data_IF_465065420528
#
_entry.id   IF_465065420528
#
_cell.length_a   1.000
_cell.length_b   1.000
_cell.length_c   1.000
_cell.angle_alpha   90.00
_cell.angle_beta   90.00
_cell.angle_gamma   90.00
#
_symmetry.space_group_name_H-M   'P 1'
#
loop_
_entity.id
_entity.type
_entity.pdbx_description
1 polymer ?
#
# COMPACT_ATOMS: atom_id res chain seq x y z
N UNK A 1 -8.85 1.70 47.90
CA UNK A 1 -9.12 2.69 47.07
C UNK A 1 -7.72 3.14 46.64
N UNK A 2 -7.48 2.85 45.16
CA UNK A 2 -6.03 3.03 44.45
C UNK A 2 -6.22 4.83 44.34
N UNK A 3 -5.50 5.44 45.02
CA UNK A 3 -5.05 6.66 44.83
C UNK A 3 -4.53 7.08 43.77
N UNK A 4 -5.08 8.07 43.14
CA UNK A 4 -5.02 8.59 41.60
C UNK A 4 -3.46 9.54 41.84
N UNK A 5 -2.88 9.40 41.14
CA UNK A 5 -1.32 10.28 41.01
C UNK A 5 -1.64 11.49 40.02
N UNK A 6 -1.71 12.66 40.77
CA UNK A 6 -2.31 13.72 39.79
C UNK A 6 -0.73 13.89 38.91
N UNK A 7 -0.11 14.30 37.80
CA UNK A 7 0.89 14.08 36.93
C UNK A 7 1.02 15.17 36.03
N UNK A 8 1.64 16.61 36.28
CA UNK A 8 1.82 17.72 36.18
C UNK A 8 3.37 17.93 35.15
N UNK A 9 4.36 17.28 34.95
CA UNK A 9 5.14 17.74 34.03
C UNK A 9 5.36 16.72 32.94
N UNK A 10 5.68 17.25 31.68
CA UNK A 10 5.75 16.79 30.35
C UNK A 10 6.67 15.41 30.38
N UNK A 11 7.71 15.40 31.19
CA UNK A 11 8.56 14.31 31.50
C UNK A 11 7.95 12.85 32.31
N UNK A 12 7.09 13.22 32.96
CA UNK A 12 6.22 12.69 33.81
C UNK A 12 5.00 11.79 33.11
N UNK A 13 4.64 12.51 32.05
CA UNK A 13 3.88 11.96 31.32
C UNK A 13 4.17 11.27 29.86
N UNK A 14 5.15 11.93 29.49
CA UNK A 14 6.20 10.85 29.15
C UNK A 14 6.63 9.84 29.08
N UNK A 15 7.31 9.55 30.37
CA UNK A 15 7.05 8.35 31.01
C UNK A 15 5.94 7.37 31.51
N UNK A 16 4.56 8.15 31.69
CA UNK A 16 3.78 7.32 32.09
C UNK A 16 3.48 6.55 30.68
N UNK A 17 3.33 7.19 29.43
CA UNK A 17 2.61 7.24 28.36
C UNK A 17 4.06 5.99 27.30
N UNK A 18 4.90 6.13 27.85
CA UNK A 18 5.83 4.68 27.50
C UNK A 18 5.87 3.74 27.91
N UNK A 19 5.83 3.29 29.35
CA UNK A 19 5.24 2.33 30.68
C UNK A 19 3.97 2.11 30.02
N UNK A 20 2.62 2.54 29.49
CA UNK A 20 1.92 1.99 29.05
C UNK A 20 1.20 1.69 27.89
N UNK A 21 2.42 2.54 26.67
CA UNK A 21 2.03 2.02 25.75
C UNK A 21 3.06 0.70 25.66
N UNK A 22 3.98 0.65 26.33
CA UNK A 22 4.82 -0.81 25.80
C UNK A 22 4.08 -1.95 26.68
N UNK A 23 3.68 -2.90 26.15
CA UNK A 23 3.18 -4.08 26.68
C UNK A 23 4.65 -5.04 27.29
N UNK A 24 4.90 -5.31 28.59
CA UNK A 24 6.18 -5.92 29.18
C UNK A 24 5.91 -7.18 29.09
N UNK A 25 4.40 -7.93 29.34
CA UNK A 25 4.44 -9.22 29.21
C UNK A 25 4.38 -9.65 27.95
N UNK A 26 4.49 -9.10 27.09
CA UNK A 26 4.35 -9.31 25.33
C UNK A 26 5.21 -8.98 24.17
N UNK A 27 6.11 -7.69 24.85
CA UNK A 27 7.25 -7.56 24.19
C UNK A 27 6.48 -6.09 23.07
N UNK A 28 4.73 -6.80 22.60
CA UNK A 28 4.22 -5.49 21.82
C UNK A 28 3.71 -4.25 22.38
N UNK A 29 2.84 -3.33 21.85
CA UNK A 29 2.72 -2.09 22.02
C UNK A 29 0.96 -2.12 21.81
N UNK A 30 0.59 -1.80 23.02
CA UNK A 30 -1.20 -1.30 22.94
C UNK A 30 -1.08 -0.17 22.05
N UNK A 31 -2.62 -0.44 21.41
CA UNK A 31 -3.06 0.96 21.42
C UNK A 31 -3.42 1.46 22.15
N UNK A 32 -3.87 2.86 21.45
CA UNK A 32 -4.71 3.88 22.32
C UNK A 32 -5.96 3.58 23.32
N UNK A 33 -6.41 2.30 23.16
CA UNK A 33 -7.61 1.92 24.20
C UNK A 33 -6.59 1.13 24.74
N UNK A 34 -5.79 -0.13 24.92
CA UNK A 34 -4.84 -0.47 25.79
C UNK A 34 -3.99 0.45 26.38
N UNK A 35 -3.82 1.68 26.08
CA UNK A 35 -2.81 2.28 26.78
C UNK A 35 -3.43 3.46 27.69
N UNK A 36 -4.93 3.70 27.20
CA UNK A 36 -5.82 4.32 28.05
C UNK A 36 -6.36 3.58 29.10
N UNK A 37 -6.88 2.57 29.32
CA UNK A 37 -7.44 1.30 30.38
C UNK A 37 -5.88 1.13 31.39
N UNK A 38 -4.52 1.64 31.26
CA UNK A 38 -3.39 1.33 31.89
C UNK A 38 -3.03 3.01 32.53
N UNK A 39 -3.32 3.72 31.75
CA UNK A 39 -2.78 4.77 32.64
C UNK A 39 -4.20 5.18 33.08
N UNK A 40 -5.24 5.19 32.82
CA UNK A 40 -6.34 6.24 34.29
C UNK A 40 -6.67 4.98 35.01
N UNK A 41 -6.07 3.90 34.96
CA UNK A 41 -5.77 3.11 36.92
C UNK A 41 -5.15 3.47 37.76
N UNK A 42 -3.90 5.00 37.29
CA UNK A 42 -3.35 5.16 38.36
C UNK A 42 -3.08 7.35 37.99
N UNK A 43 -3.34 7.52 36.84
CA UNK A 43 -2.76 8.73 36.96
C UNK A 43 -4.18 9.49 35.83
N UNK A 44 -3.62 10.85 36.58
CA UNK A 44 -4.50 11.73 35.68
C UNK A 44 -4.54 12.70 35.24
N UNK A 45 -4.71 13.53 34.45
CA UNK A 45 -4.31 15.14 33.92
C UNK A 45 -5.15 15.80 32.93
N UNK A 46 -5.23 16.77 32.48
CA UNK A 46 -6.48 17.61 31.50
C UNK A 46 -6.38 16.84 30.05
N UNK A 47 -5.54 16.50 29.74
CA UNK A 47 -5.05 16.19 28.00
C UNK A 47 -4.74 14.91 27.98
N UNK A 48 -5.21 14.15 29.01
CA UNK A 48 -4.51 12.38 29.19
C UNK A 48 -4.99 11.79 27.73
N UNK A 49 -6.16 12.12 27.19
CA UNK A 49 -6.90 11.21 25.99
C UNK A 49 -5.93 11.85 24.26
N UNK A 50 -6.19 12.99 24.83
CA UNK A 50 -5.32 13.17 23.64
C UNK A 50 -3.92 12.98 23.38
N UNK A 51 -3.26 13.23 24.84
CA UNK A 51 -1.56 12.90 24.70
C UNK A 51 -1.42 11.33 24.03
N UNK A 52 -2.44 10.56 24.76
CA UNK A 52 -2.53 9.26 24.21
C UNK A 52 -2.55 8.98 23.29
N UNK A 53 -3.75 9.62 22.18
CA UNK A 53 -3.60 9.12 20.83
C UNK A 53 -2.58 9.94 20.27
N UNK A 54 -2.22 11.09 20.16
CA UNK A 54 -0.91 11.30 20.03
C UNK A 54 0.38 10.43 20.03
N UNK A 55 0.39 9.97 21.22
CA UNK A 55 1.54 9.15 21.86
C UNK A 55 1.71 7.84 20.62
N UNK A 56 0.72 7.18 20.56
CA UNK A 56 0.42 6.11 19.94
C UNK A 56 0.37 6.37 18.13
N UNK A 57 -0.16 7.65 17.75
CA UNK A 57 -0.29 7.34 16.49
C UNK A 57 0.73 7.93 16.14
N UNK A 58 2.41 8.55 17.12
CA UNK A 58 3.61 8.86 16.35
C UNK A 58 4.47 7.89 16.83
N UNK A 59 4.32 6.84 17.86
CA UNK A 59 5.33 5.40 17.61
C UNK A 59 4.99 4.87 16.36
N UNK A 60 6.39 4.94 15.74
CA UNK A 60 7.48 4.31 14.80
C UNK A 60 7.38 3.10 14.40
N UNK A 61 6.93 2.18 16.22
CA UNK A 61 7.21 1.05 15.52
C UNK A 61 5.30 0.52 15.33
N UNK A 62 4.45 1.10 15.89
CA UNK A 62 3.27 0.96 15.46
C UNK A 62 2.74 1.55 14.09
N UNK A 63 3.28 2.62 13.35
CA UNK A 63 3.14 2.91 12.49
C UNK A 63 3.92 1.71 11.10
N UNK A 64 5.01 1.21 11.25
CA UNK A 64 5.44 0.36 10.13
C UNK A 64 4.72 -0.85 10.14
N UNK A 65 3.83 -1.22 11.45
CA UNK A 65 3.11 -2.66 11.77
C UNK A 65 1.62 -1.79 11.31
N UNK A 66 0.99 -0.70 11.31
CA UNK A 66 -0.40 -0.55 10.81
C UNK A 66 -0.73 -1.28 9.46
N UNK A 67 -1.56 -2.14 9.30
CA UNK A 67 -2.05 -2.45 7.94
C UNK A 67 -2.42 -1.20 7.22
N UNK A 68 -1.88 -0.71 6.44
CA UNK A 68 -2.67 0.27 5.02
C UNK A 68 -3.96 0.60 4.75
N UNK A 69 -4.54 0.78 6.03
CA UNK A 69 -5.93 1.23 5.45
C UNK A 69 -6.27 2.18 3.98
N UNK A 70 -5.22 1.60 3.10
CA UNK A 70 -5.80 2.65 1.69
C UNK A 70 -6.85 1.99 1.35
N UNK A 71 -8.36 2.28 1.81
CA UNK A 71 -9.35 2.21 0.50
C UNK A 71 -9.09 2.96 -0.29
N UNK A 72 -8.49 1.55 -1.84
CA UNK A 72 -8.09 1.96 -2.69
C UNK A 72 -9.00 2.92 -3.88
N UNK A 73 -8.72 3.94 -4.49
CA UNK A 73 -9.79 4.74 -4.82
C UNK A 73 -10.45 4.16 -6.21
N UNK A 74 -11.92 4.69 -5.94
CA UNK A 74 -12.74 4.04 -7.39
C UNK A 74 -12.36 3.71 -8.85
N UNK A 75 -11.79 2.79 -9.57
CA UNK A 75 -11.10 3.09 -10.43
C UNK A 75 -12.57 3.24 -11.72
N UNK A 76 -12.74 3.94 -12.75
CA UNK A 76 -13.45 4.60 -13.87
C UNK A 76 -12.89 3.92 -15.27
N UNK A 77 -13.67 3.09 -15.49
CA UNK A 77 -13.51 2.62 -16.82
C UNK A 77 -12.95 3.29 -18.03
N UNK A 78 -12.16 3.55 -18.49
CA UNK A 78 -11.86 3.75 -20.04
C UNK A 78 -12.96 3.99 -20.60
N UNK A 79 -13.40 5.05 -21.31
CA UNK A 79 -14.73 5.32 -22.59
C UNK A 79 -13.65 5.26 -23.97
N UNK A 80 -14.41 4.07 -24.29
CA UNK A 80 -13.72 4.03 -25.93
C UNK A 80 -14.83 3.93 -26.70
N UNK A 81 -14.83 4.66 -27.99
CA UNK A 81 -16.22 5.03 -28.72
C UNK A 81 -16.15 4.21 -30.18
N UNK A 82 -15.14 3.76 -30.85
CA UNK A 82 -14.72 3.04 -31.72
C UNK A 82 -13.31 2.21 -32.23
N UNK A 83 -13.80 1.27 -32.64
CA UNK A 83 -12.53 0.72 -32.89
C UNK A 83 -11.31 1.18 -33.37
N UNK A 84 -10.36 0.31 -32.72
CA UNK A 84 -8.84 1.20 -32.43
C UNK A 84 -8.66 2.35 -32.34
N UNK A 85 -9.33 3.23 -31.69
CA UNK A 85 -9.23 4.30 -30.58
C UNK A 85 -8.37 4.08 -29.84
N UNK A 86 -8.27 2.95 -28.91
CA UNK A 86 -7.31 2.88 -27.53
C UNK A 86 -7.05 1.78 -27.60
N UNK A 87 -5.37 1.19 -27.79
CA UNK A 87 -5.34 0.02 -27.35
C UNK A 87 -4.61 -0.41 -25.78
N UNK A 88 -4.96 -1.40 -25.51
CA UNK A 88 -4.02 -2.03 -24.29
C UNK A 88 -3.47 -2.47 -24.77
N UNK A 89 -2.06 -2.97 -24.35
CA UNK A 89 -0.56 -3.45 -24.46
C UNK A 89 -0.24 -3.61 -23.55
N UNK A 90 0.85 -5.25 -23.68
CA UNK A 90 1.31 -6.11 -22.68
C UNK A 90 2.40 -6.60 -23.14
N UNK A 91 3.20 -6.84 -22.74
CA UNK A 91 4.26 -7.66 -22.81
C UNK A 91 4.95 -8.80 -22.69
N UNK A 92 4.36 -10.19 -22.38
CA UNK A 92 4.55 -11.23 -21.87
C UNK A 92 6.19 -12.08 -22.04
N UNK A 93 6.38 -12.68 -21.05
CA UNK A 93 7.83 -13.13 -20.86
C UNK A 93 8.82 -12.43 -19.85
N UNK A 94 9.95 -13.29 -19.97
CA UNK A 94 10.62 -14.61 -20.92
C UNK A 94 9.85 -15.57 -20.71
N UNK A 95 9.19 -16.42 -21.84
CA UNK A 95 9.18 -17.57 -22.28
C UNK A 95 10.02 -18.37 -22.85
N UNK A 96 10.24 -19.84 -22.40
CA UNK A 96 11.18 -20.62 -23.59
C UNK A 96 11.18 -20.67 -24.89
N UNK A 97 12.36 -20.48 -25.55
CA UNK A 97 12.86 -19.61 -26.55
C UNK A 97 12.47 -20.72 -27.68
N UNK A 98 11.92 -20.32 -28.85
CA UNK A 98 11.00 -20.96 -29.65
C UNK A 98 12.79 -21.33 -30.72
N UNK A 99 12.65 -21.86 -31.80
CA UNK A 99 13.35 -22.13 -32.87
C UNK A 99 14.24 -20.81 -33.39
N UNK A 100 13.01 -20.13 -33.64
CA UNK A 100 13.23 -18.58 -34.38
C UNK A 100 13.58 -17.68 -33.06
N UNK A 101 13.91 -17.83 -32.13
CA UNK A 101 14.89 -16.97 -31.03
C UNK A 101 13.95 -15.99 -30.33
N UNK A 102 12.83 -15.91 -30.26
CA UNK A 102 11.61 -15.50 -29.68
C UNK A 102 11.56 -15.93 -28.35
N UNK A 103 11.38 -15.01 -27.49
CA UNK A 103 11.02 -15.11 -26.10
C UNK A 103 9.77 -14.24 -25.36
N UNK A 104 9.61 -13.39 -26.00
CA UNK A 104 8.19 -12.55 -25.42
C UNK A 104 7.00 -12.60 -26.76
N UNK A 105 6.11 -12.11 -26.20
CA UNK A 105 5.01 -12.08 -27.04
C UNK A 105 4.05 -10.40 -26.67
N UNK A 106 4.12 -9.61 -27.49
CA UNK A 106 3.49 -8.71 -27.63
C UNK A 106 1.72 -8.23 -28.04
N UNK A 107 0.87 -9.03 -26.71
CA UNK A 107 0.19 -8.28 -27.10
C UNK A 107 -0.82 -6.93 -27.27
N UNK A 108 -1.68 -6.50 -27.83
CA UNK A 108 -2.80 -5.57 -28.39
C UNK A 108 -4.07 -5.68 -28.40
N UNK A 109 -4.83 -5.38 -27.51
CA UNK A 109 -6.06 -5.55 -27.08
C UNK A 109 -6.74 -4.14 -27.86
N UNK A 110 -7.66 -4.02 -28.72
CA UNK A 110 -8.36 -3.35 -29.05
C UNK A 110 -9.66 -3.08 -28.22
N UNK A 111 -9.71 -1.97 -27.18
CA UNK A 111 -10.38 -2.02 -26.14
C UNK A 111 -12.22 -1.44 -26.31
N UNK A 112 -12.32 -1.75 -27.67
CA UNK A 112 -13.51 -1.58 -28.46
C UNK A 112 -13.90 -2.55 -28.39
N UNK A 113 -13.39 -3.68 -29.47
CA UNK A 113 -14.05 -4.29 -30.21
C UNK A 113 -13.63 -6.02 -29.34
N UNK A 114 -12.90 -5.71 -28.73
CA UNK A 114 -11.71 -6.71 -27.48
C UNK A 114 -11.24 -7.53 -28.68
N UNK A 115 -10.20 -7.42 -30.15
CA UNK A 115 -9.85 -7.89 -30.63
C UNK A 115 -8.23 -8.15 -30.03
N UNK A 116 -7.87 -8.66 -30.33
CA UNK A 116 -6.48 -9.42 -29.42
C UNK A 116 -5.49 -9.57 -30.65
N UNK A 117 -4.53 -8.76 -31.18
CA UNK A 117 -2.89 -9.34 -31.65
C UNK A 117 -1.93 -10.08 -30.87
N UNK A 118 -1.35 -11.11 -31.25
CA UNK A 118 -0.43 -11.27 -30.19
C UNK A 118 1.12 -11.93 -31.21
N UNK A 119 1.77 -11.23 -31.02
CA UNK A 119 2.90 -10.76 -31.91
C UNK A 119 4.39 -11.75 -30.77
N UNK A 120 5.48 -12.42 -31.77
CA UNK A 120 6.85 -13.31 -31.32
C UNK A 120 8.09 -12.21 -31.27
N UNK A 121 8.14 -11.79 -30.13
CA UNK A 121 9.53 -10.89 -30.31
C UNK A 121 10.41 -11.78 -29.45
N UNK A 122 11.83 -11.22 -30.54
CA UNK A 122 13.37 -11.68 -29.71
C UNK A 122 13.71 -11.07 -28.08
N UNK A 123 13.11 -9.35 -28.23
CA UNK A 123 13.03 -8.91 -26.98
C UNK A 123 12.35 -7.95 -26.69
N UNK A 124 12.51 -6.90 -25.42
CA UNK A 124 11.42 -6.22 -25.05
C UNK A 124 11.85 -4.88 -25.46
N UNK A 125 12.59 -4.48 -26.42
CA UNK A 125 13.42 -3.31 -26.76
C UNK A 125 12.21 -2.39 -27.58
N UNK A 126 12.08 -0.95 -27.13
CA UNK A 126 11.07 -0.15 -28.11
C UNK A 126 11.30 -0.47 -29.49
N UNK A 127 12.70 -1.08 -30.21
CA UNK A 127 12.92 -0.98 -31.75
C UNK A 127 11.94 -1.93 -32.07
N UNK A 128 12.22 -3.31 -31.80
CA UNK A 128 11.29 -4.39 -31.41
C UNK A 128 10.21 -4.23 -31.66
N UNK A 129 9.82 -3.47 -30.73
CA UNK A 129 7.97 -3.12 -30.36
C UNK A 129 7.93 -2.66 -31.54
N UNK A 130 8.47 -1.59 -31.87
CA UNK A 130 7.91 -0.44 -33.02
C UNK A 130 7.64 -0.96 -34.44
N UNK A 131 8.33 -2.04 -34.87
CA UNK A 131 8.95 -2.16 -35.96
C UNK A 131 7.70 -3.59 -35.94
N UNK A 132 6.96 -4.47 -35.07
CA UNK A 132 5.49 -4.96 -35.20
C UNK A 132 4.53 -3.98 -35.17
N UNK A 133 4.84 -2.82 -34.47
CA UNK A 133 3.79 -1.72 -34.64
C UNK A 133 3.12 -1.08 -36.19
N UNK A 134 4.43 -1.47 -36.81
CA UNK A 134 4.45 -0.81 -37.89
C UNK A 134 4.30 -1.60 -39.21
N UNK A 135 3.63 -2.69 -39.08
CA UNK A 135 3.91 -3.55 -39.97
C UNK A 135 1.84 -3.77 -40.30
N UNK A 136 1.93 -3.16 -41.49
CA UNK A 136 0.15 -2.71 -41.35
C UNK A 136 -0.74 -3.94 -41.14
N UNK A 137 -1.66 -4.41 -40.54
CA UNK A 137 -2.43 -5.07 -40.40
C UNK A 137 -3.75 -5.02 -40.62
N UNK A 138 -3.93 -3.96 -41.88
CA UNK A 138 -4.68 -3.73 -42.83
C UNK A 138 -5.19 -4.45 -44.17
#
# INVERSE_FOLDING_TARGET
>A
MQSMRLVMSEEEKKSVLMECHNNPGTGNHNGVRGTRNRVVAGCYWPTLNQDIGEWVRCCHRCQMNDPIKTVAPTLHPVKVKEPWEVLGMDLIGPLPETRLGNRYVLTMTDLYTKWVIAEPLKSKTAAEVSAVMTFDHH
#
